data_IF_454549465915
#
_entry.id   IF_454549465915
#
_cell.length_a   1.000
_cell.length_b   1.000
_cell.length_c   1.000
_cell.angle_alpha   90.00
_cell.angle_beta   90.00
_cell.angle_gamma   90.00
#
_symmetry.space_group_name_H-M   'P 1'
#
loop_
_entity.id
_entity.type
_entity.pdbx_description
1 polymer ?
#
# COMPACT_ATOMS: atom_id res chain seq x y z
N UNK A 1 15.17 4.51 -7.43
CA UNK A 1 13.85 5.39 -6.49
C UNK A 1 12.82 6.22 -7.55
N UNK A 2 13.45 5.78 -9.09
CA UNK A 2 11.91 6.12 -10.18
C UNK A 2 11.75 5.23 -10.38
N UNK A 3 12.36 3.72 -10.64
CA UNK A 3 11.79 2.40 -11.13
C UNK A 3 10.88 1.97 -10.05
N UNK A 4 10.91 2.41 -9.41
CA UNK A 4 9.43 1.66 -8.00
C UNK A 4 8.62 2.01 -7.62
N UNK A 5 8.45 3.80 -8.04
CA UNK A 5 7.18 4.41 -8.39
C UNK A 5 6.49 4.05 -9.54
N UNK A 6 7.03 3.71 -10.22
CA UNK A 6 6.52 3.03 -11.85
C UNK A 6 5.91 1.66 -11.30
N UNK A 7 6.69 1.09 -10.97
CA UNK A 7 6.07 -0.53 -10.60
C UNK A 7 4.78 -0.24 -9.53
N UNK A 8 5.40 0.71 -8.68
CA UNK A 8 4.21 0.81 -7.42
C UNK A 8 2.62 1.27 -8.28
N UNK A 9 2.90 2.43 -9.39
CA UNK A 9 1.48 3.09 -10.41
C UNK A 9 1.07 2.01 -11.32
N UNK A 10 1.84 0.99 -11.74
CA UNK A 10 1.57 -0.34 -12.20
C UNK A 10 0.47 -1.18 -11.65
N UNK A 11 1.36 -1.72 -10.30
CA UNK A 11 -0.02 -2.66 -9.90
C UNK A 11 -0.83 -1.88 -9.37
N UNK A 12 -0.84 -1.07 -8.38
CA UNK A 12 -1.89 -0.24 -8.21
C UNK A 12 -3.21 0.02 -9.27
N UNK A 13 -2.95 0.36 -10.33
CA UNK A 13 -3.76 0.15 -11.53
C UNK A 13 -3.88 -1.06 -12.05
N UNK A 14 -3.19 -2.56 -11.79
CA UNK A 14 -3.64 -3.59 -12.14
C UNK A 14 -4.27 -4.32 -10.94
N UNK A 15 -3.82 -4.02 -9.73
CA UNK A 15 -5.00 -4.31 -8.69
C UNK A 15 -6.63 -3.87 -8.68
N UNK A 16 -6.33 -2.36 -9.26
CA UNK A 16 -7.50 -1.37 -9.43
C UNK A 16 -8.16 -2.27 -10.57
N UNK A 17 -7.85 -2.27 -11.82
CA UNK A 17 -8.93 -3.33 -12.72
C UNK A 17 -8.97 -4.59 -12.77
N UNK A 18 -8.67 -5.08 -11.34
CA UNK A 18 -9.33 -6.59 -11.09
C UNK A 18 -9.91 -6.47 -9.59
N UNK A 19 -10.08 -5.44 -9.34
CA UNK A 19 -11.33 -5.04 -8.03
C UNK A 19 -10.65 -5.66 -6.98
N UNK A 20 -9.16 -5.65 -6.52
CA UNK A 20 -8.71 -6.42 -5.72
C UNK A 20 -7.70 -5.14 -4.73
N UNK A 21 -8.32 -4.38 -5.05
CA UNK A 21 -7.54 -3.15 -3.78
C UNK A 21 -8.70 -2.35 -3.07
N UNK A 22 -8.26 -2.13 -1.63
CA UNK A 22 -8.78 -1.67 -0.82
C UNK A 22 -8.52 -0.27 -0.46
N UNK A 23 -9.19 0.66 -0.07
CA UNK A 23 -8.68 1.88 -0.10
C UNK A 23 -9.54 2.43 1.33
N UNK A 24 -8.97 3.06 2.47
CA UNK A 24 -8.92 3.39 3.25
C UNK A 24 -8.30 3.00 4.84
N UNK A 25 -7.79 3.86 6.02
CA UNK A 25 -7.38 3.08 6.85
C UNK A 25 -8.28 2.12 7.72
N UNK A 26 -9.86 1.98 8.02
CA UNK A 26 -10.78 1.67 8.50
C UNK A 26 -11.03 0.04 7.73
N UNK A 27 -11.07 -0.02 6.53
CA UNK A 27 -11.05 -0.75 5.49
C UNK A 27 -10.35 -1.83 5.30
N UNK A 28 -9.21 -1.07 5.52
CA UNK A 28 -7.95 -1.93 5.36
C UNK A 28 -7.94 -2.36 6.63
N UNK A 29 -7.82 -2.02 7.48
CA UNK A 29 -7.92 -2.64 8.60
C UNK A 29 -8.92 -3.83 9.36
N UNK A 30 -9.99 -3.35 8.29
CA UNK A 30 -11.17 -4.03 8.47
C UNK A 30 -10.90 -6.19 7.98
N UNK A 31 -10.17 -5.25 6.59
CA UNK A 31 -9.72 -7.29 5.65
C UNK A 31 -8.58 -7.81 6.61
N UNK A 32 -7.87 -6.57 7.05
CA UNK A 32 -6.68 -7.56 7.69
C UNK A 32 -7.17 -8.38 9.10
N UNK A 33 -8.25 -7.83 10.04
CA UNK A 33 -8.69 -8.68 11.52
C UNK A 33 -9.55 -9.57 10.19
N UNK A 34 -10.18 -9.77 9.52
CA UNK A 34 -11.05 -10.87 8.75
C UNK A 34 -10.66 -11.81 7.60
N UNK A 35 -9.86 -11.58 7.04
CA UNK A 35 -8.59 -12.23 6.24
C UNK A 35 -6.93 -11.91 5.87
N UNK A 36 -6.31 -11.96 7.25
CA UNK A 36 -4.87 -11.95 6.33
C UNK A 36 -4.05 -12.00 5.48
N UNK A 37 -4.56 -13.30 5.61
CA UNK A 37 -3.78 -14.61 3.94
C UNK A 37 -4.11 -13.80 3.11
N UNK A 38 -5.33 -12.70 2.44
CA UNK A 38 -5.61 -12.29 1.23
C UNK A 38 -4.70 -10.90 1.17
N UNK A 39 -3.96 -10.48 2.27
CA UNK A 39 -3.61 -8.99 1.56
C UNK A 39 -1.69 -9.60 1.35
N UNK A 40 -1.66 -9.22 0.26
CA UNK A 40 -0.38 -9.25 -0.66
C UNK A 40 0.38 -8.21 -0.09
N UNK A 41 -0.13 -6.61 -0.17
CA UNK A 41 0.73 -5.96 -0.20
C UNK A 41 0.32 -4.37 0.40
N UNK A 42 0.97 -3.55 1.51
CA UNK A 42 -0.04 -2.35 1.74
C UNK A 42 1.00 -1.22 1.57
N UNK A 43 0.02 -0.30 1.57
CA UNK A 43 0.82 1.04 1.04
C UNK A 43 0.27 2.16 2.50
N UNK A 44 1.21 3.00 3.02
CA UNK A 44 0.77 3.66 3.67
C UNK A 44 0.92 5.25 3.37
N UNK A 45 0.12 6.11 3.19
CA UNK A 45 0.00 7.51 2.76
C UNK A 45 -0.40 8.91 4.07
N UNK A 46 0.62 9.43 4.03
CA UNK A 46 0.59 10.82 5.24
C UNK A 46 1.06 12.02 4.46
N UNK A 47 0.10 13.05 4.72
CA UNK A 47 0.56 14.44 4.21
C UNK A 47 1.29 14.62 5.77
N UNK A 48 2.71 15.34 5.57
CA UNK A 48 3.45 15.51 6.02
C UNK A 48 3.06 16.64 7.39
N UNK A 49 2.02 17.39 7.17
CA UNK A 49 1.42 18.66 7.81
C UNK A 49 0.58 18.22 9.01
N UNK A 50 -0.56 17.62 9.17
CA UNK A 50 -1.50 16.96 9.87
C UNK A 50 -2.16 16.23 10.27
N UNK A 51 -1.48 15.04 10.27
CA UNK A 51 -1.61 13.71 10.60
C UNK A 51 -2.33 13.53 12.10
N UNK A 52 -3.54 13.40 12.56
CA UNK A 52 -4.37 13.11 13.73
C UNK A 52 -3.62 12.01 14.49
N UNK A 53 -3.26 12.18 16.18
CA UNK A 53 -2.77 11.47 16.86
C UNK A 53 -3.64 10.07 16.67
N UNK A 54 -4.72 10.03 16.11
CA UNK A 54 -5.40 8.87 15.95
C UNK A 54 -4.75 8.12 14.63
N UNK A 55 -4.89 8.63 13.86
CA UNK A 55 -4.53 8.06 12.21
C UNK A 55 -2.50 7.78 12.45
N UNK A 56 -1.69 8.08 13.15
CA UNK A 56 -0.54 7.60 13.55
C UNK A 56 -1.00 6.78 14.50
N UNK A 57 -1.79 6.09 15.50
CA UNK A 57 -1.93 4.89 16.20
C UNK A 57 -2.48 4.26 14.75
N UNK A 58 -3.03 4.38 14.61
CA UNK A 58 -3.61 3.68 13.21
C UNK A 58 -2.72 3.21 12.09
N UNK A 59 -2.10 3.54 12.11
CA UNK A 59 -0.57 3.56 10.88
C UNK A 59 0.62 2.83 11.73
N UNK A 60 0.66 2.90 13.00
CA UNK A 60 1.20 2.17 13.99
C UNK A 60 1.31 0.71 13.93
N UNK A 61 -0.68 0.33 14.61
CA UNK A 61 -1.20 -1.23 14.09
C UNK A 61 -1.19 -1.81 13.34
N UNK A 62 -1.05 -0.90 12.14
CA UNK A 62 -0.84 -1.56 10.55
C UNK A 62 0.14 -2.13 10.21
N UNK A 63 1.18 -1.34 10.62
CA UNK A 63 2.39 -1.48 10.67
C UNK A 63 2.96 -2.82 11.28
N UNK A 64 2.45 -2.90 12.81
CA UNK A 64 2.73 -4.01 13.06
C UNK A 64 2.31 -5.02 12.75
N UNK A 65 0.91 -4.97 12.68
CA UNK A 65 0.53 -6.21 11.82
C UNK A 65 0.89 -6.69 10.55
N UNK A 66 1.24 -5.50 9.55
CA UNK A 66 2.08 -6.22 8.20
C UNK A 66 3.49 -7.28 8.75
N UNK A 67 4.24 -6.43 9.78
CA UNK A 67 5.10 -7.17 9.84
C UNK A 67 5.03 -8.65 10.69
N UNK A 68 4.00 -8.75 11.32
CA UNK A 68 3.58 -10.14 12.34
C UNK A 68 3.06 -10.85 11.19
N UNK A 69 2.82 -10.68 9.97
CA UNK A 69 2.04 -11.34 8.92
C UNK A 69 2.88 -11.46 7.70
N UNK A 70 4.10 -11.02 7.71
CA UNK A 70 5.09 -10.83 6.84
C UNK A 70 4.43 -10.19 5.52
N UNK A 71 3.62 -9.56 5.88
CA UNK A 71 3.04 -8.49 4.36
C UNK A 71 3.55 -7.55 3.92
N UNK A 72 4.41 -7.48 2.86
CA UNK A 72 5.16 -6.15 1.84
C UNK A 72 4.61 -4.92 1.89
N UNK A 73 5.49 -3.64 2.75
CA UNK A 73 4.56 -2.52 2.97
C UNK A 73 5.74 -1.30 2.70
N UNK A 74 5.07 -0.51 2.24
CA UNK A 74 5.67 0.69 1.79
C UNK A 74 4.84 2.11 2.34
N UNK A 75 5.68 3.27 2.53
CA UNK A 75 5.05 4.55 2.63
C UNK A 75 5.16 5.63 1.17
N UNK A 76 4.29 5.79 1.12
CA UNK A 76 4.44 6.70 -0.08
C UNK A 76 3.77 8.50 0.50
N UNK A 77 5.04 9.61 -0.14
CA UNK A 77 4.39 11.26 0.28
C UNK A 77 3.45 11.56 -0.42
N UNK A 78 3.38 11.07 -1.35
CA UNK A 78 2.47 12.03 -2.56
C UNK A 78 0.58 11.70 -2.14
N UNK A 79 0.04 11.83 -1.13
CA UNK A 79 -1.09 11.43 -1.03
C UNK A 79 -2.12 11.82 -2.21
N UNK A 80 -2.06 13.07 -2.31
CA UNK A 80 -2.98 13.62 -3.91
C UNK A 80 -3.09 12.65 -5.02
N UNK A 81 -1.47 12.43 -5.51
CA UNK A 81 -1.16 11.58 -6.54
C UNK A 81 -1.98 9.95 -6.31
N UNK A 82 -1.86 9.56 -5.26
CA UNK A 82 -2.06 8.41 -4.79
C UNK A 82 -3.62 8.06 -4.75
N UNK A 83 -4.63 9.29 -4.20
CA UNK A 83 -5.80 9.39 -4.03
C UNK A 83 -6.37 9.67 -5.60
N UNK A 84 -5.41 10.15 -6.53
CA UNK A 84 -6.00 10.49 -8.33
C UNK A 84 -5.77 8.79 -8.73
N UNK A 85 -4.96 8.28 -8.48
CA UNK A 85 -4.17 6.54 -9.23
C UNK A 85 -5.58 6.04 -8.64
N UNK A 86 -5.55 5.82 -7.76
CA UNK A 86 -6.61 4.90 -7.12
C UNK A 86 -8.22 4.98 -7.23
N UNK A 87 -8.32 6.48 -7.84
CA UNK A 87 -9.79 7.16 -8.08
C UNK A 87 -10.53 7.31 -7.18
N UNK A 88 -10.06 7.42 -5.99
CA UNK A 88 -10.97 7.85 -4.70
C UNK A 88 -11.95 9.07 -5.42
N UNK A 89 -12.61 9.16 -6.01
CA UNK A 89 -13.73 9.99 -6.60
C UNK A 89 -14.59 10.49 -4.99
N UNK A 90 -14.19 11.95 -4.18
CA UNK A 90 -15.12 12.44 -3.72
C UNK A 90 -14.40 12.38 -2.19
N UNK A 91 -13.87 13.66 -2.28
CA UNK A 91 -13.87 14.18 -0.83
C UNK A 91 -14.44 13.96 1.07
N UNK A 92 -14.51 12.56 1.10
CA UNK A 92 -14.74 12.02 2.28
C UNK A 92 -13.51 11.25 3.27
N UNK A 93 -13.29 10.48 2.29
CA UNK A 93 -11.46 9.56 2.95
C UNK A 93 -10.67 9.71 1.94
N UNK A 94 -9.71 10.08 2.79
CA UNK A 94 -8.48 10.41 2.15
C UNK A 94 -7.64 8.68 2.05
N UNK A 95 -7.01 8.41 1.05
CA UNK A 95 -6.27 7.20 0.68
C UNK A 95 -5.17 6.70 1.74
N UNK A 96 -4.90 7.33 2.96
CA UNK A 96 -4.35 7.09 3.75
C UNK A 96 -3.48 5.73 4.23
N UNK A 97 -4.65 4.67 3.74
CA UNK A 97 -3.86 3.08 3.17
C UNK A 97 -4.56 2.51 2.16
N UNK A 98 -3.93 1.36 1.58
CA UNK A 98 -3.89 0.93 0.23
C UNK A 98 -3.63 -0.34 0.54
N UNK A 99 -4.64 -1.81 0.93
CA UNK A 99 -4.16 -2.55 0.42
C UNK A 99 -4.45 -3.02 -1.31
N UNK A 100 -3.25 -4.07 -1.36
CA UNK A 100 -3.46 -5.19 -2.38
C UNK A 100 -3.62 -6.49 -2.28
N UNK A 101 -4.83 -6.91 -2.66
CA UNK A 101 -4.68 -8.59 -2.07
C UNK A 101 -4.43 -9.49 -3.64
N UNK A 102 -4.35 -10.91 -2.98
CA UNK A 102 -3.78 -11.57 -3.78
C UNK A 102 -4.58 -12.10 -4.51
N UNK A 103 -4.10 -12.32 -5.97
CA UNK A 103 -4.54 -12.41 -7.22
C UNK A 103 -5.81 -13.94 -6.95
N UNK A 104 -6.48 -13.80 -8.05
CA UNK A 104 -7.51 -15.51 -7.95
C UNK A 104 -7.03 -16.32 -7.95
N UNK A 105 -6.74 -17.32 -7.50
CA UNK A 105 -5.70 -18.74 -7.62
C UNK A 105 -5.95 -19.01 -8.83
N UNK A 106 -6.47 -18.77 -10.00
CA UNK A 106 -5.93 -19.13 -11.64
C UNK A 106 -5.16 -17.90 -11.91
N UNK A 107 -5.20 -17.01 -11.65
CA UNK A 107 -4.37 -15.42 -12.00
C UNK A 107 -2.91 -15.51 -11.73
N UNK A 108 -2.73 -14.54 -12.97
CA UNK A 108 -0.78 -14.72 -12.79
C UNK A 108 -0.25 -13.65 -12.03
N UNK A 109 0.84 -13.54 -11.41
CA UNK A 109 1.33 -12.65 -10.34
C UNK A 109 1.39 -11.33 -11.11
N UNK A 110 1.00 -10.34 -10.49
CA UNK A 110 1.86 -9.09 -11.32
C UNK A 110 3.25 -8.96 -11.51
N UNK A 111 3.89 -9.16 -12.14
CA UNK A 111 5.21 -8.57 -12.28
C UNK A 111 5.52 -7.30 -11.63
N UNK A 112 5.07 -6.11 -11.81
CA UNK A 112 5.16 -5.12 -11.00
C UNK A 112 5.21 -5.11 -9.18
N UNK A 113 4.00 -5.92 -9.00
CA UNK A 113 3.80 -6.56 -7.43
C UNK A 113 4.92 -7.06 -7.13
N UNK A 114 5.50 -8.25 -7.93
CA UNK A 114 6.63 -9.09 -7.41
C UNK A 114 7.74 -7.99 -7.72
N UNK A 115 8.28 -6.80 -8.59
CA UNK A 115 9.49 -6.05 -8.41
C UNK A 115 9.44 -4.98 -6.80
N UNK A 116 8.15 -5.04 -6.16
CA UNK A 116 7.79 -4.77 -5.39
C UNK A 116 7.92 -5.38 -3.52
N UNK A 117 7.72 -6.44 -3.94
CA UNK A 117 8.24 -7.26 -2.81
C UNK A 117 9.54 -7.55 -2.74
N UNK A 118 10.54 -7.71 -3.77
CA UNK A 118 11.49 -7.87 -3.73
C UNK A 118 12.20 -6.50 -3.35
N UNK A 119 11.98 -5.51 -3.68
CA UNK A 119 12.20 -3.66 -3.35
C UNK A 119 12.04 -4.05 -1.63
N UNK A 120 11.16 -4.30 -1.30
CA UNK A 120 10.77 -4.52 0.15
C UNK A 120 11.67 -4.94 1.08
N UNK A 121 12.34 -6.70 0.48
CA UNK A 121 13.01 -7.22 1.05
C UNK A 121 14.67 -6.91 0.82
N UNK A 122 14.95 -5.91 -0.14
CA UNK A 122 16.38 -5.40 -0.01
C UNK A 122 16.65 -4.57 0.66
N UNK A 123 15.47 -3.64 0.98
CA UNK A 123 15.58 -2.42 2.01
C UNK A 123 15.10 -3.18 3.32
N UNK A 124 14.89 -4.26 3.61
CA UNK A 124 14.72 -4.81 5.15
C UNK A 124 16.36 -5.37 5.32
N UNK A 125 17.37 -5.60 4.24
CA UNK A 125 18.80 -5.98 4.33
C UNK A 125 19.28 -4.79 4.94
N UNK A 126 18.86 -3.89 4.65
CA UNK A 126 19.25 -2.47 5.10
C UNK A 126 18.88 -1.84 6.31
N UNK A 127 18.42 -2.85 7.12
CA UNK A 127 17.59 -2.71 8.56
C UNK A 127 16.37 -1.16 7.90
N UNK A 128 15.85 -0.99 6.72
CA UNK A 128 14.30 -0.35 6.37
C UNK A 128 13.52 -0.90 6.60
N UNK A 129 12.77 -0.87 7.21
CA UNK A 129 11.47 -1.86 7.46
C UNK A 129 10.08 -1.60 7.01
N UNK A 130 10.64 -0.03 6.83
CA UNK A 130 8.82 0.73 6.24
C UNK A 130 9.71 1.83 4.93
N UNK A 131 10.25 0.94 3.91
CA UNK A 131 11.02 1.67 2.74
C UNK A 131 9.89 2.91 2.21
N UNK A 132 10.40 4.00 1.69
CA UNK A 132 9.58 5.00 0.99
C UNK A 132 9.81 5.23 -0.79
N UNK A 133 8.61 5.10 -1.18
CA UNK A 133 8.43 5.37 -2.69
C UNK A 133 8.14 6.68 -3.04
N UNK A 134 8.39 7.50 -3.93
CA UNK A 134 7.72 8.53 -4.58
C UNK A 134 7.17 8.02 -5.67
N UNK A 135 5.77 8.31 -5.86
CA UNK A 135 5.18 7.73 -7.10
C UNK A 135 5.85 9.12 -8.20
N UNK A 136 5.92 8.60 -9.52
CA UNK A 136 6.92 9.15 -10.43
C UNK A 136 6.43 10.66 -10.76
N UNK A 137 6.89 11.37 -11.87
CA UNK A 137 6.24 13.00 -12.25
C UNK A 137 5.21 12.17 -13.11
N UNK A 138 3.94 13.33 -13.90
CA UNK A 138 3.48 12.59 -14.79
C UNK A 138 3.83 13.24 -16.44
#
# INVERSE_FOLDING_TARGET
MVKEGKSLSEALLSAKAEGRLTVGVYECAKIMNEDPDSVSFCLLATDDFECDVALQIHFTLIQAFCFDNDISIVRVNDLKRLNALVGAKGQLEDAHCVLITNPAEDSWEDPALEKLHLFCEESRSYNEWVPEITLPER
#
